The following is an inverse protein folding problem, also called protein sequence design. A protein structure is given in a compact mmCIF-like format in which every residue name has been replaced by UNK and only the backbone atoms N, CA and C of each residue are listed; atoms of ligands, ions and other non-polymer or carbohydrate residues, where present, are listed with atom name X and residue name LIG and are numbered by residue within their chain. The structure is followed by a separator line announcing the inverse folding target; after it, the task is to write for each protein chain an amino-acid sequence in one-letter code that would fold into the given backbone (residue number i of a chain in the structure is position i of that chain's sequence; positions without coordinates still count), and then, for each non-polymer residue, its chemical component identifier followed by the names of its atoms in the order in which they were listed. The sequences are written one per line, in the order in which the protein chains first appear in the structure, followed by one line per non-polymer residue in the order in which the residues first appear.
data_IF_620851757802
#
_entry.id   IF_620851757802
#
_cell.length_a   1.000
_cell.length_b   1.000
_cell.length_c   1.000
_cell.angle_alpha   90.00
_cell.angle_beta   90.00
_cell.angle_gamma   90.00
#
_symmetry.space_group_name_H-M   'P 1'
#
loop_
_entity.id
_entity.type
_entity.pdbx_description
1 polymer ?
#
# COMPACT_ATOMS: atom_id res chain seq x y z
N UNK A 1 11.65 43.92 35.34
CA UNK A 1 10.61 43.59 33.89
C UNK A 1 11.21 43.02 33.42
N UNK A 2 12.55 42.21 33.19
CA UNK A 2 13.26 41.23 32.49
C UNK A 2 12.45 39.88 32.41
N UNK A 3 11.92 39.44 33.83
CA UNK A 3 11.42 37.94 33.62
C UNK A 3 10.42 37.43 32.56
N UNK A 4 9.61 38.55 32.10
CA UNK A 4 8.15 38.31 31.55
C UNK A 4 8.67 37.82 29.96
N UNK A 5 9.22 38.84 29.32
CA UNK A 5 9.87 38.85 28.13
C UNK A 5 10.42 37.54 27.77
N UNK A 6 11.35 36.78 28.60
CA UNK A 6 11.95 35.88 28.36
C UNK A 6 11.49 34.51 28.04
N UNK A 7 10.17 34.66 28.84
CA UNK A 7 9.22 33.62 28.79
C UNK A 7 8.13 33.64 27.78
N UNK A 8 7.74 34.91 27.25
CA UNK A 8 7.35 34.99 26.17
C UNK A 8 8.23 34.53 24.71
N UNK A 9 9.03 35.03 24.74
CA UNK A 9 10.47 34.83 23.85
C UNK A 9 10.42 32.96 23.60
N UNK A 10 10.53 32.33 24.39
CA UNK A 10 10.62 30.89 24.40
C UNK A 10 9.24 30.42 24.39
N UNK A 11 8.46 30.43 24.53
CA UNK A 11 7.10 29.82 23.90
C UNK A 11 6.81 30.16 22.32
N UNK A 12 7.23 31.53 22.21
CA UNK A 12 6.97 31.64 20.64
C UNK A 12 8.27 30.65 19.74
N UNK A 13 9.62 30.62 20.46
CA UNK A 13 10.34 29.95 19.65
C UNK A 13 9.82 28.39 20.06
N UNK A 14 9.51 28.19 20.90
CA UNK A 14 8.65 26.85 20.88
C UNK A 14 7.61 26.36 19.99
N UNK A 15 6.67 27.26 19.38
CA UNK A 15 5.90 27.39 18.87
C UNK A 15 6.64 27.45 17.27
N UNK A 16 6.92 28.12 16.97
CA UNK A 16 8.29 28.37 15.89
C UNK A 16 8.67 26.63 15.06
N UNK A 17 9.36 26.42 16.23
CA UNK A 17 9.92 24.72 16.11
C UNK A 17 8.73 23.39 15.31
N UNK A 18 7.16 23.75 16.38
CA UNK A 18 6.63 22.72 15.86
C UNK A 18 5.83 22.88 13.97
N UNK A 19 6.01 24.20 13.66
CA UNK A 19 5.63 24.18 12.44
C UNK A 19 6.34 23.93 11.77
N UNK A 20 7.71 24.13 12.19
CA UNK A 20 9.01 23.21 10.68
C UNK A 20 8.78 21.77 10.45
N UNK A 21 8.03 21.19 11.57
CA UNK A 21 7.95 19.71 10.84
C UNK A 21 6.57 19.23 9.98
N UNK A 22 6.29 20.13 10.01
CA UNK A 22 4.74 19.94 9.23
C UNK A 22 5.17 20.54 7.40
N UNK A 23 6.48 21.06 7.15
CA UNK A 23 6.30 21.86 5.84
C UNK A 23 7.92 21.02 5.23
N UNK A 24 7.85 19.88 4.40
CA UNK A 24 8.75 19.38 3.49
C UNK A 24 8.16 18.77 2.66
N UNK A 25 7.87 18.80 1.55
CA UNK A 25 7.72 17.74 0.35
C UNK A 25 6.48 18.39 -0.76
N UNK A 26 7.41 19.51 -0.87
CA UNK A 26 6.39 19.85 -2.31
C UNK A 26 7.49 19.22 -3.65
N UNK A 27 7.90 17.72 -3.67
CA UNK A 27 7.53 17.24 -4.85
C UNK A 27 6.93 16.52 -5.47
N UNK A 28 6.79 16.33 -6.35
CA UNK A 28 6.05 15.66 -7.35
C UNK A 28 6.08 13.81 -7.50
N UNK A 29 6.15 13.85 -5.91
CA UNK A 29 6.43 12.04 -5.23
C UNK A 29 4.97 11.57 -5.16
N UNK A 30 5.32 10.24 -4.72
CA UNK A 30 4.27 9.12 -5.13
C UNK A 30 3.58 9.48 -3.12
N UNK A 31 2.33 10.07 -3.10
CA UNK A 31 1.79 9.64 -1.72
C UNK A 31 1.58 8.63 -1.28
N UNK A 32 1.94 8.56 0.26
CA UNK A 32 1.62 6.94 0.62
C UNK A 32 1.28 7.24 2.28
N UNK A 33 0.01 6.70 1.87
CA UNK A 33 -0.69 7.01 3.54
C UNK A 33 0.24 5.66 4.18
N UNK A 34 0.52 5.78 5.85
CA UNK A 34 1.13 5.22 6.08
C UNK A 34 0.73 4.67 7.91
N UNK A 35 0.72 3.19 8.14
CA UNK A 35 -0.05 2.70 9.02
C UNK A 35 -1.74 1.82 8.52
N UNK A 36 -1.47 1.47 7.70
CA UNK A 36 -3.03 0.98 6.83
C UNK A 36 -2.27 -0.69 7.41
N UNK A 37 -3.35 -1.32 7.41
CA UNK A 37 -3.40 -3.25 7.48
C UNK A 37 -3.57 -3.34 6.07
N UNK A 38 -3.38 -4.98 6.33
CA UNK A 38 -2.51 -5.63 5.10
C UNK A 38 -3.82 -5.17 3.78
N UNK A 39 -4.96 -5.28 4.06
CA UNK A 39 -6.63 -4.82 3.67
C UNK A 39 -6.52 -3.45 2.85
N UNK A 40 -6.17 -2.66 4.00
CA UNK A 40 -6.25 -1.13 3.73
C UNK A 40 -5.14 -1.02 3.01
N UNK A 41 -3.73 -1.43 2.96
CA UNK A 41 -3.07 -1.49 1.77
C UNK A 41 -3.48 -1.84 0.22
N UNK A 42 -4.26 -2.53 -0.08
CA UNK A 42 -4.36 -3.19 -1.34
C UNK A 42 -5.72 -2.51 -1.52
N UNK A 43 -6.41 -2.20 -0.99
CA UNK A 43 -7.58 -1.08 -1.11
C UNK A 43 -7.10 0.43 -1.90
N UNK A 44 -6.31 0.67 -1.10
CA UNK A 44 -5.61 1.81 -0.93
C UNK A 44 -4.89 2.22 -2.72
N UNK A 45 -4.14 0.97 -3.05
CA UNK A 45 -3.11 0.67 -3.93
C UNK A 45 -4.23 0.82 -5.22
N UNK A 46 -5.26 -0.24 -5.01
CA UNK A 46 -6.34 -0.33 -6.28
C UNK A 46 -7.27 0.95 -6.44
N UNK A 47 -6.92 1.67 -5.71
CA UNK A 47 -7.97 3.00 -5.67
C UNK A 47 -7.22 4.14 -6.47
N UNK A 48 -6.15 3.87 -5.94
CA UNK A 48 -4.96 4.84 -6.93
C UNK A 48 -4.25 4.60 -8.36
N UNK A 49 -4.58 3.38 -8.13
CA UNK A 49 -4.25 2.93 -9.83
C UNK A 49 -5.40 2.61 -10.62
N UNK A 50 -6.95 2.52 -10.46
CA UNK A 50 -8.04 2.62 -10.84
C UNK A 50 -7.98 4.56 -10.95
N UNK A 51 -8.19 5.24 -10.31
CA UNK A 51 -7.84 7.23 -10.63
C UNK A 51 -6.55 7.26 -11.62
N UNK A 52 -5.52 6.63 -12.53
CA UNK A 52 -4.53 6.85 -13.12
C UNK A 52 -3.40 7.22 -12.09
N UNK A 53 -3.63 6.99 -10.80
CA UNK A 53 -2.55 7.08 -10.19
C UNK A 53 -0.69 6.46 -9.48
N UNK A 54 -0.42 5.94 -10.79
CA UNK A 54 0.17 4.65 -10.99
C UNK A 54 1.84 4.84 -9.92
N UNK A 55 2.08 6.55 -10.17
CA UNK A 55 3.42 6.92 -8.58
C UNK A 55 2.59 6.62 -7.59
N UNK A 56 1.46 7.19 -7.20
CA UNK A 56 1.13 6.30 -5.56
C UNK A 56 0.66 5.39 -5.51
N UNK A 57 -0.17 4.81 -6.70
CA UNK A 57 -0.15 2.95 -6.56
C UNK A 57 1.19 1.96 -6.39
N UNK A 58 2.22 2.81 -6.93
CA UNK A 58 4.00 2.32 -6.92
C UNK A 58 4.29 2.46 -5.42
N UNK A 59 4.09 3.57 -4.68
CA UNK A 59 4.18 3.66 -3.09
C UNK A 59 3.78 2.50 -2.28
N UNK A 60 2.94 1.63 -2.83
CA UNK A 60 2.65 0.73 -1.79
C UNK A 60 3.19 -0.50 -2.58
N UNK A 61 4.26 -0.78 -3.43
CA UNK A 61 4.79 -1.96 -4.06
C UNK A 61 5.78 -2.20 -3.38
N UNK A 62 6.63 -3.43 -2.72
CA UNK A 62 8.00 -3.66 -1.92
C UNK A 62 8.87 -3.20 -2.85
N UNK A 63 9.53 -2.11 -1.84
CA UNK A 63 11.20 -1.63 -2.67
C UNK A 63 11.99 -3.12 -2.83
N UNK A 64 11.45 -4.42 -2.46
CA UNK A 64 12.81 -5.57 -2.49
C UNK A 64 11.71 -6.59 -3.61
N UNK A 65 10.37 -5.79 -4.37
CA UNK A 65 9.74 -6.23 -4.89
C UNK A 65 10.35 -6.05 -6.70
N UNK A 66 10.39 -7.40 -7.50
CA UNK A 66 11.15 -7.18 -9.30
C UNK A 66 9.83 -6.33 -9.88
N UNK A 67 8.48 -7.18 -9.23
CA UNK A 67 6.93 -5.99 -9.56
C UNK A 67 7.22 -4.50 -9.69
N UNK A 68 6.64 -3.67 -10.16
CA UNK A 68 5.99 -2.36 -10.30
C UNK A 68 4.23 -2.72 -10.27
N UNK A 69 3.87 -1.49 -9.76
CA UNK A 69 2.29 -1.48 -10.22
C UNK A 69 1.81 -2.02 -11.18
N UNK A 70 2.09 -2.17 -12.43
CA UNK A 70 1.82 -1.85 -13.56
C UNK A 70 1.65 -3.90 -13.52
N UNK A 71 2.58 -4.48 -13.00
CA UNK A 71 2.56 -5.66 -12.97
C UNK A 71 1.63 -6.28 -12.11
N UNK A 72 1.26 -5.79 -10.83
CA UNK A 72 0.97 -6.44 -9.91
C UNK A 72 -0.98 -6.07 -10.59
N UNK A 73 -0.81 -5.06 -10.72
CA UNK A 73 -2.45 -4.65 -11.61
C UNK A 73 -3.20 -5.73 -12.62
N UNK A 74 -1.81 -6.21 -13.54
CA UNK A 74 -2.39 -6.76 -14.71
C UNK A 74 -2.37 -7.97 -14.21
N UNK A 75 -1.66 -8.89 -12.81
CA UNK A 75 -2.16 -10.04 -11.88
C UNK A 75 -3.92 -9.53 -11.73
N UNK A 76 -3.79 -8.68 -11.05
CA UNK A 76 -5.28 -8.35 -9.97
C UNK A 76 -6.25 -8.86 -11.37
N UNK A 77 -6.00 -7.74 -12.38
CA UNK A 77 -7.38 -7.59 -13.83
C UNK A 77 -7.26 -8.17 -14.62
N UNK A 78 -6.19 -8.91 -14.96
CA UNK A 78 -5.45 -9.44 -15.81
C UNK A 78 -4.88 -8.63 -17.42
N UNK A 79 -5.38 -6.75 -17.18
CA UNK A 79 -4.48 -6.32 -17.90
C UNK A 79 -4.78 -4.78 -17.34
N UNK A 80 -4.10 -3.99 -17.45
CA UNK A 80 -4.02 -2.63 -17.33
C UNK A 80 -5.00 -1.77 -17.58
N UNK A 81 -5.77 -2.21 -18.99
CA UNK A 81 -7.09 -1.28 -18.86
C UNK A 81 -8.76 -1.45 -17.96
N UNK A 82 -8.46 -2.78 -17.89
CA UNK A 82 -9.59 -3.46 -17.32
C UNK A 82 -9.81 -3.04 -15.89
N UNK A 83 -8.52 -2.62 -14.98
CA UNK A 83 -8.52 -2.04 -13.58
C UNK A 83 -10.06 -0.50 -13.57
N UNK A 84 -10.32 0.04 -14.68
CA UNK A 84 -10.86 0.95 -14.78
C UNK A 84 -12.61 0.95 -14.74
N UNK A 85 -12.56 -0.42 -15.18
CA UNK A 85 -13.42 -1.44 -15.43
C UNK A 85 -13.75 -2.09 -14.33
N UNK A 86 -13.00 -2.50 -13.15
CA UNK A 86 -13.60 -3.14 -11.90
C UNK A 86 -13.55 -2.53 -11.05
N UNK A 87 -14.66 -3.20 -10.24
CA UNK A 87 -14.67 -2.67 -9.30
C UNK A 87 -14.19 -4.03 -8.36
N UNK A 88 -13.30 -3.05 -6.95
CA UNK A 88 -12.91 -4.36 -5.65
C UNK A 88 -14.12 -4.11 -4.64
N UNK A 89 -14.73 -5.45 -4.87
CA UNK A 89 -16.21 -5.86 -3.71
C UNK A 89 -14.96 -5.72 -2.44
N UNK A 90 -14.61 -6.68 -1.72
CA UNK A 90 -14.43 -6.80 -0.85
C UNK A 90 -12.07 -7.31 -1.22
N UNK A 91 -11.62 -6.72 -0.11
CA UNK A 91 -10.10 -7.15 0.08
C UNK A 91 -10.46 -7.80 1.83
N UNK A 92 -9.72 -8.42 1.93
CA UNK A 92 -9.80 -9.41 3.14
C UNK A 92 -8.35 -10.22 3.53
N UNK A 93 -8.16 -9.84 4.56
CA UNK A 93 -7.00 -10.65 4.79
C UNK A 93 -7.32 -12.08 5.65
N UNK A 94 -6.62 -12.85 4.33
CA UNK A 94 -7.25 -14.33 4.23
C UNK A 94 -6.02 -15.25 4.95
N UNK A 95 -4.90 -15.02 5.38
CA UNK A 95 -3.65 -15.04 5.88
C UNK A 95 -2.93 -14.26 6.68
N UNK A 96 -2.39 -14.33 8.15
CA UNK A 96 -1.09 -13.41 8.04
C UNK A 96 -0.32 -14.74 9.24
N UNK A 97 1.15 -14.55 8.82
CA UNK A 97 2.18 -14.89 9.98
C UNK A 97 3.47 -14.20 9.76
N UNK A 98 3.58 -13.60 10.97
CA UNK A 98 4.97 -12.63 11.37
C UNK A 98 4.90 -11.52 10.50
N UNK A 99 5.29 -10.58 9.39
CA UNK A 99 5.73 -10.13 8.88
C UNK A 99 5.09 -10.19 7.33
N UNK A 100 4.57 -11.57 7.47
CA UNK A 100 3.58 -11.76 5.81
C UNK A 100 1.92 -11.89 6.06
N UNK A 101 1.25 -11.38 4.80
CA UNK A 101 0.23 -11.66 5.02
C UNK A 101 -0.80 -12.27 3.51
N UNK A 102 -1.89 -12.38 3.57
CA UNK A 102 -2.30 -12.81 2.20
C UNK A 102 -3.28 -12.31 2.23
N UNK A 103 -3.82 -11.61 1.20
CA UNK A 103 -5.23 -10.65 1.23
C UNK A 103 -6.04 -11.47 -0.09
N UNK A 104 -7.39 -11.32 0.23
CA UNK A 104 -7.83 -12.29 -0.77
C UNK A 104 -9.18 -10.75 -1.15
N UNK A 105 -8.90 -10.89 -2.62
CA UNK A 105 -9.25 -9.66 -3.54
C UNK A 105 -10.36 -9.84 -4.25
N UNK A 106 -11.62 -9.70 -3.92
CA UNK A 106 -12.87 -9.74 -4.96
C UNK A 106 -13.31 -8.79 -5.96
N UNK A 107 -12.90 -8.90 -7.19
CA UNK A 107 -13.63 -7.98 -7.95
C UNK A 107 -14.65 -8.26 -8.88
N UNK A 108 -15.37 -6.95 -9.32
CA UNK A 108 -16.70 -7.38 -10.02
C UNK A 108 -15.92 -6.82 -11.42
N UNK A 109 -15.90 -7.62 -12.31
CA UNK A 109 -15.97 -6.32 -13.89
C UNK A 109 -17.31 -5.78 -13.65
N UNK A 110 -17.24 -4.53 -14.19
CA UNK A 110 -17.88 -3.40 -15.11
C UNK A 110 -18.93 -3.82 -15.94
N UNK A 111 -20.50 -3.54 -15.10
CA UNK A 111 -21.34 -4.23 -16.43
C UNK A 111 -21.80 -5.36 -16.47
N UNK A 112 -20.77 -6.42 -15.44
CA UNK A 112 -21.12 -7.79 -15.71
C UNK A 112 -21.34 -8.59 -14.29
N UNK A 113 -21.91 -9.39 -14.07
CA UNK A 113 -21.67 -10.59 -13.31
C UNK A 113 -20.73 -11.24 -12.94
N UNK A 114 -19.86 -11.28 -13.49
CA UNK A 114 -18.28 -11.72 -13.39
C UNK A 114 -17.73 -11.17 -12.27
N UNK A 115 -17.33 -12.58 -11.45
CA UNK A 115 -16.48 -12.02 -9.85
C UNK A 115 -15.14 -12.90 -10.05
N UNK A 116 -14.06 -12.52 -9.56
CA UNK A 116 -12.72 -12.69 -9.86
C UNK A 116 -12.38 -12.52 -8.02
N UNK A 117 -11.78 -13.80 -7.83
CA UNK A 117 -10.95 -14.16 -6.50
C UNK A 117 -9.45 -13.60 -7.04
N UNK A 118 -8.39 -13.37 -6.57
CA UNK A 118 -7.54 -12.82 -6.57
C UNK A 118 -6.79 -12.98 -5.04
N UNK A 119 -5.57 -14.03 -4.39
CA UNK A 119 -4.63 -13.18 -4.05
C UNK A 119 -4.05 -11.87 -3.80
N UNK A 120 -3.30 -11.71 -2.81
CA UNK A 120 -2.26 -10.62 -3.09
C UNK A 120 -1.32 -11.06 -2.13
N UNK A 121 -0.02 -11.21 -2.09
CA UNK A 121 0.74 -11.15 -1.05
C UNK A 121 1.58 -10.13 -0.42
N UNK A 122 2.09 -10.18 0.94
CA UNK A 122 2.34 -8.79 1.22
C UNK A 122 3.11 -8.90 2.42
N UNK A 123 3.80 -8.16 2.51
CA UNK A 123 5.50 -8.76 3.27
C UNK A 123 5.34 -7.03 4.17
N UNK A 124 6.02 -6.76 5.41
CA UNK A 124 6.26 -5.89 6.63
C UNK A 124 7.33 -5.32 6.46
N UNK A 125 7.42 -4.11 5.91
CA UNK A 125 8.99 -3.44 6.20
C UNK A 125 9.25 -2.48 7.28
N UNK A 126 10.15 -2.00 7.99
CA UNK A 126 9.39 -0.88 9.04
C UNK A 126 8.51 -0.94 9.42
N UNK A 127 7.56 -1.83 9.99
CA UNK A 127 6.33 -1.30 10.50
C UNK A 127 5.32 -1.17 8.86
N UNK A 128 5.65 -1.27 8.12
CA UNK A 128 4.50 -0.95 6.78
C UNK A 128 4.94 -2.31 6.00
N UNK A 129 2.99 -2.16 5.52
CA UNK A 129 2.85 -3.19 4.52
C UNK A 129 2.95 -2.85 3.39
N UNK A 130 3.60 -3.62 2.06
CA UNK A 130 3.84 -3.66 1.14
C UNK A 130 3.80 -5.03 0.08
N UNK A 131 2.63 -4.60 -0.83
CA UNK A 131 2.51 -5.66 -2.11
C UNK A 131 3.61 -6.12 -2.57
N UNK A 132 4.11 -7.63 -2.73
CA UNK A 132 4.94 -8.15 -2.87
C UNK A 132 4.47 -8.49 -4.90
N UNK A 133 5.47 -8.60 -5.72
CA UNK A 133 4.87 -9.56 -6.91
C UNK A 133 4.50 -10.99 -6.69
N UNK A 134 3.45 -11.22 -7.73
CA UNK A 134 3.25 -13.02 -7.10
C UNK A 134 3.61 -13.49 -7.86
N UNK A 135 4.83 -13.45 -9.11
CA UNK A 135 5.56 -14.44 -9.65
C UNK A 135 6.79 -14.47 -9.19
N UNK A 136 7.16 -13.45 -7.93
CA UNK A 136 8.19 -13.60 -7.09
C UNK A 136 8.11 -14.38 -6.50
N UNK A 137 6.95 -14.31 -5.54
CA UNK A 137 6.67 -14.83 -3.99
C UNK A 137 7.19 -16.54 -4.53
N UNK A 138 6.98 -17.04 -5.75
CA UNK A 138 6.75 -18.57 -6.04
C UNK A 138 9.03 -18.63 -6.72
N UNK A 139 9.04 -17.52 -6.81
CA UNK A 139 10.95 -17.63 -7.02
C UNK A 139 11.72 -17.56 -6.04
N UNK A 140 10.94 -16.56 -5.38
CA UNK A 140 12.54 -16.01 -4.20
C UNK A 140 12.21 -17.15 -3.01
N UNK A 141 12.90 -17.77 -2.54
CA UNK A 141 12.86 -18.66 -1.43
C UNK A 141 12.67 -17.15 0.03
N UNK A 142 13.20 -16.50 -0.19
CA UNK A 142 12.66 -15.05 1.02
C UNK A 142 11.01 -15.33 1.41
N UNK A 143 10.46 -15.86 0.38
CA UNK A 143 8.65 -15.65 0.68
C UNK A 143 7.95 -17.10 0.50
N UNK A 144 8.64 -18.18 1.15
CA UNK A 144 8.31 -19.52 2.07
C UNK A 144 7.03 -18.88 2.73
N UNK A 145 6.95 -18.31 3.60
CA UNK A 145 5.75 -17.87 3.94
C UNK A 145 4.74 -17.66 3.75
N UNK A 146 4.71 -17.19 2.77
CA UNK A 146 3.73 -16.47 1.71
C UNK A 146 3.39 -17.63 0.39
N UNK A 147 3.87 -18.59 0.02
CA UNK A 147 3.98 -19.92 -0.38
C UNK A 147 2.72 -20.14 0.84
N UNK A 148 3.61 -20.82 1.92
CA UNK A 148 2.21 -21.80 2.59
C UNK A 148 1.24 -20.88 3.17
N UNK A 149 1.10 -19.69 3.23
CA UNK A 149 -0.14 -19.13 2.98
C UNK A 149 -1.03 -18.97 1.96
N UNK A 150 -0.16 -18.50 0.98
CA UNK A 150 -1.54 -18.93 -0.41
C UNK A 150 -2.01 -20.24 -0.27
N UNK A 151 -1.05 -21.26 -0.11
CA UNK A 151 -1.49 -22.62 -0.38
C UNK A 151 -2.95 -23.44 0.80
N UNK A 152 -2.99 -22.53 1.79
CA UNK A 152 -3.84 -22.46 2.52
C UNK A 152 -5.36 -21.63 2.28
N UNK A 153 -5.44 -21.11 1.06
CA UNK A 153 -6.56 -20.04 1.05
C UNK A 153 -7.17 -21.36 -0.56
#
# INVERSE_FOLDING_TARGET
MQKKSLRTVAVVCLLLIVVLVAGCGGGSGAKRITGLSPDGVVKTFFDAAKNNKMNDAGAYISPTSAGDAKTVVKFMTGDLDQIKKSNLISAKVAGQQGDYAVVATTLQEQDSFKFTVKPVGLEKINGEWYIVDFDQIYRDAKYKVLQQLLANI
#
